data_IF_573301155770
#
_entry.id   IF_573301155770
#
_cell.length_a   1.000
_cell.length_b   1.000
_cell.length_c   1.000
_cell.angle_alpha   90.00
_cell.angle_beta   90.00
_cell.angle_gamma   90.00
#
_symmetry.space_group_name_H-M   'P 1'
#
loop_
_entity.id
_entity.type
_entity.pdbx_description
1 polymer ?
#
# COMPACT_ATOMS: atom_id res chain seq x y z
N UNK A 1 -25.66 26.77 16.36
CA UNK A 1 -25.68 26.00 15.11
C UNK A 1 -24.09 25.67 15.05
N UNK A 2 -24.16 24.42 14.91
CA UNK A 2 -22.34 23.77 14.75
C UNK A 2 -22.50 23.75 12.97
N UNK A 3 -21.39 24.85 12.60
CA UNK A 3 -21.56 24.44 11.40
C UNK A 3 -20.46 22.71 11.09
N UNK A 4 -21.34 22.26 10.34
CA UNK A 4 -20.45 20.50 9.77
C UNK A 4 -19.46 20.88 8.90
N UNK A 5 -17.92 21.77 9.22
CA UNK A 5 -17.01 22.04 8.41
C UNK A 5 -16.82 20.32 7.46
N UNK A 6 -17.48 20.62 5.95
CA UNK A 6 -17.51 20.03 5.27
C UNK A 6 -15.86 19.42 5.32
N UNK A 7 -15.39 18.41 5.71
CA UNK A 7 -14.05 18.11 5.30
C UNK A 7 -14.02 17.52 3.95
N UNK A 8 -12.67 18.55 2.96
CA UNK A 8 -12.71 18.10 1.26
C UNK A 8 -12.39 16.92 1.56
N UNK A 9 -12.93 15.52 1.41
CA UNK A 9 -13.12 13.97 1.28
C UNK A 9 -12.30 13.94 -0.41
N UNK A 10 -10.50 13.90 -0.43
CA UNK A 10 -10.44 13.72 -1.84
C UNK A 10 -10.92 12.38 -2.38
N UNK A 11 -11.15 11.99 -3.18
CA UNK A 11 -11.97 11.20 -4.12
C UNK A 11 -11.11 10.64 -5.20
N UNK A 12 -10.72 9.13 -5.30
CA UNK A 12 -10.13 8.63 -6.76
C UNK A 12 -11.12 8.17 -7.38
N UNK A 13 -11.22 7.96 -8.88
CA UNK A 13 -11.50 7.27 -9.52
C UNK A 13 -10.69 6.17 -9.99
N UNK A 14 -10.92 5.07 -9.47
CA UNK A 14 -9.85 3.78 -9.99
C UNK A 14 -9.75 2.78 -11.25
N UNK A 15 -11.01 3.23 -11.87
CA UNK A 15 -11.10 2.43 -13.09
C UNK A 15 -10.04 3.21 -14.09
N UNK A 16 -9.03 3.96 -14.16
CA UNK A 16 -8.04 4.12 -14.84
C UNK A 16 -6.67 3.80 -14.93
N UNK A 17 -6.63 3.02 -13.19
CA UNK A 17 -5.55 2.84 -12.74
C UNK A 17 -5.70 1.08 -12.78
N UNK A 18 -6.95 0.22 -12.52
CA UNK A 18 -6.89 -0.65 -11.85
C UNK A 18 -6.95 -1.11 -14.02
N UNK A 19 -6.00 -0.97 -14.33
CA UNK A 19 -6.18 -1.24 -16.17
C UNK A 19 -5.68 -3.40 -15.81
N UNK A 20 -6.12 -4.13 -16.18
CA UNK A 20 -5.91 -5.17 -16.06
C UNK A 20 -6.42 -6.62 -17.53
N UNK A 21 -5.71 -7.02 -18.38
CA UNK A 21 -5.97 -8.08 -19.14
C UNK A 21 -6.94 -9.25 -18.39
N UNK A 22 -7.45 -9.81 -19.04
CA UNK A 22 -8.14 -11.41 -18.33
C UNK A 22 -7.37 -12.11 -18.17
N UNK A 23 -6.18 -12.24 -19.10
CA UNK A 23 -4.94 -13.28 -18.30
C UNK A 23 -4.35 -12.49 -17.14
N UNK A 24 -4.10 -11.44 -16.98
CA UNK A 24 -3.39 -10.50 -15.64
C UNK A 24 -4.77 -10.90 -14.69
N UNK A 25 -5.83 -11.06 -14.44
CA UNK A 25 -6.31 -10.52 -13.29
C UNK A 25 -6.88 -12.42 -13.05
N UNK A 26 -6.61 -13.81 -13.58
CA UNK A 26 -7.05 -14.55 -13.86
C UNK A 26 -5.22 -14.73 -12.59
N UNK A 27 -3.94 -14.51 -12.94
CA UNK A 27 -3.09 -14.79 -12.01
C UNK A 27 -3.24 -13.68 -11.07
N UNK A 28 -3.66 -12.69 -11.12
CA UNK A 28 -4.01 -12.17 -9.45
C UNK A 28 -4.93 -12.59 -8.80
N UNK A 29 -5.63 -13.31 -9.31
CA UNK A 29 -6.86 -14.39 -8.88
C UNK A 29 -6.03 -15.44 -7.61
N UNK A 30 -5.57 -16.44 -8.79
CA UNK A 30 -4.72 -17.33 -7.97
C UNK A 30 -3.60 -16.77 -7.25
N UNK A 31 -2.99 -15.80 -7.43
CA UNK A 31 -1.81 -15.15 -6.74
C UNK A 31 -2.58 -15.02 -4.90
N UNK A 32 -3.72 -14.26 -5.05
CA UNK A 32 -4.58 -14.24 -3.63
C UNK A 32 -5.04 -15.03 -3.27
N UNK A 33 -5.47 -16.51 -3.73
CA UNK A 33 -6.17 -17.46 -3.27
C UNK A 33 -4.79 -18.25 -2.73
N UNK A 34 -3.15 -18.25 -3.20
CA UNK A 34 -2.52 -18.80 -2.35
C UNK A 34 -1.71 -17.71 -1.25
N UNK A 35 -1.81 -16.53 -1.51
CA UNK A 35 -1.57 -15.76 -0.34
C UNK A 35 -2.56 -15.96 0.54
N UNK A 36 -3.63 -16.21 0.78
CA UNK A 36 -4.84 -16.54 1.29
C UNK A 36 -4.09 -17.38 2.55
N UNK A 37 -4.01 -19.15 1.55
CA UNK A 37 -3.53 -19.57 2.53
C UNK A 37 -2.31 -19.89 3.28
N UNK A 38 -1.79 -18.83 2.77
CA UNK A 38 0.05 -18.83 3.35
C UNK A 38 0.05 -17.32 4.20
N UNK A 39 -1.04 -16.76 4.18
CA UNK A 39 -0.72 -15.47 5.54
C UNK A 39 -2.19 -16.03 6.96
N UNK A 40 -2.98 -17.28 6.27
CA UNK A 40 -3.20 -18.46 7.74
C UNK A 40 -4.44 -17.04 8.48
N UNK A 41 -4.48 -16.27 7.82
CA UNK A 41 -5.81 -15.30 8.58
C UNK A 41 -4.98 -14.20 9.33
N UNK A 42 -3.99 -14.02 8.85
CA UNK A 42 -2.56 -12.37 8.43
C UNK A 42 -3.54 -11.40 7.45
N UNK A 43 -3.50 -9.72 8.46
CA UNK A 43 -4.25 -8.84 7.51
C UNK A 43 -3.34 -8.49 6.66
N UNK A 44 -2.33 -7.98 6.85
CA UNK A 44 -1.32 -7.12 6.66
C UNK A 44 -0.48 -8.06 5.93
N UNK A 45 -0.40 -7.10 4.68
CA UNK A 45 0.63 -7.79 3.30
C UNK A 45 1.26 -6.69 2.81
N UNK A 46 2.52 -6.67 2.67
CA UNK A 46 3.86 -6.18 2.53
C UNK A 46 4.37 -6.43 0.93
N UNK A 47 4.35 -5.86 -0.12
CA UNK A 47 4.38 -6.14 -1.56
C UNK A 47 6.08 -4.79 -1.92
N UNK A 48 6.91 -5.48 -1.83
CA UNK A 48 8.18 -4.88 -2.20
C UNK A 48 8.55 -5.01 -4.02
N UNK A 49 9.10 -4.10 -4.61
CA UNK A 49 10.05 -4.09 -5.82
C UNK A 49 8.36 -3.62 -6.81
N UNK A 50 7.47 -3.53 -6.60
CA UNK A 50 6.53 -3.55 -7.85
C UNK A 50 5.26 -2.55 -7.22
N UNK A 51 4.90 -1.19 -7.32
CA UNK A 51 3.95 -0.63 -6.44
C UNK A 51 2.38 -0.98 -7.15
N UNK A 52 2.40 -0.89 -8.47
CA UNK A 52 1.43 -1.18 -9.28
C UNK A 52 1.27 -2.79 -9.29
N UNK A 53 2.12 -3.34 -8.72
CA UNK A 53 1.51 -4.81 -8.70
C UNK A 53 0.61 -5.46 -7.41
N UNK A 54 1.26 -4.14 -6.44
CA UNK A 54 0.61 -4.06 -5.27
C UNK A 54 -0.59 -3.15 -5.17
N UNK A 55 -0.91 -2.82 -6.09
CA UNK A 55 -2.01 -2.34 -6.13
C UNK A 55 -3.15 -2.91 -6.72
N UNK A 56 -2.34 -3.69 -7.84
CA UNK A 56 -3.21 -4.59 -8.37
C UNK A 56 -3.72 -6.15 -7.69
N UNK A 57 -2.86 -6.55 -6.98
CA UNK A 57 -3.12 -7.03 -5.53
C UNK A 57 -4.08 -6.68 -4.45
N UNK A 58 -3.91 -5.80 -4.06
CA UNK A 58 -5.33 -4.79 -3.38
C UNK A 58 -6.57 -5.25 -3.84
N UNK A 59 -6.45 -4.60 -5.02
CA UNK A 59 -8.03 -4.73 -5.60
C UNK A 59 -8.18 -5.96 -6.38
N UNK A 60 -7.80 -7.16 -6.30
CA UNK A 60 -7.91 -8.75 -6.72
C UNK A 60 -8.73 -9.02 -5.31
N UNK A 61 -8.50 -8.55 -3.71
CA UNK A 61 -9.11 -8.88 -2.84
C UNK A 61 -10.35 -7.98 -2.71
N UNK A 62 -10.23 -6.56 -3.21
CA UNK A 62 -11.64 -6.10 -3.29
C UNK A 62 -12.23 -6.62 -4.48
N UNK A 63 -12.03 -7.42 -5.48
CA UNK A 63 -12.94 -8.43 -6.22
C UNK A 63 -13.54 -9.73 -5.80
N UNK A 64 -12.83 -10.28 -4.90
CA UNK A 64 -12.97 -11.13 -3.51
C UNK A 64 -14.25 -10.33 -2.96
N UNK A 65 -14.79 -9.07 -2.66
CA UNK A 65 -15.85 -8.87 -1.70
C UNK A 65 -15.17 -8.01 -0.40
N UNK A 66 -13.55 -8.13 -0.66
CA UNK A 66 -13.35 -7.46 0.88
C UNK A 66 -12.97 -6.28 1.03
N UNK A 67 -12.96 -5.88 2.56
CA UNK A 67 -13.15 -4.26 2.35
C UNK A 67 -11.62 -3.66 2.46
N UNK A 68 -10.28 -3.36 1.67
CA UNK A 68 -9.12 -3.04 1.41
C UNK A 68 -8.78 -1.95 1.62
N UNK A 69 -7.92 -1.72 2.41
CA UNK A 69 -6.76 -0.79 2.50
C UNK A 69 -5.62 -0.62 1.73
N UNK A 70 -5.35 0.10 0.48
CA UNK A 70 -3.33 0.55 -0.04
C UNK A 70 -3.63 1.36 0.57
N UNK A 71 -1.81 0.95 1.13
CA UNK A 71 -1.23 1.95 1.88
C UNK A 71 0.07 2.25 0.85
N UNK A 72 0.48 3.15 0.54
CA UNK A 72 1.59 3.45 -0.55
C UNK A 72 2.57 3.93 0.39
N UNK A 73 3.60 2.66 0.60
CA UNK A 73 4.38 2.86 1.69
C UNK A 73 5.91 3.12 1.09
N UNK A 74 5.98 3.21 -0.64
CA UNK A 74 7.00 3.42 -1.26
C UNK A 74 7.40 4.83 -1.37
N UNK A 75 7.70 5.44 -0.08
CA UNK A 75 8.10 6.55 -0.21
C UNK A 75 9.60 7.46 -1.16
N UNK A 76 10.13 6.01 -1.54
CA UNK A 76 11.10 6.52 -2.83
C UNK A 76 10.44 6.84 -4.27
N UNK A 77 9.46 5.67 -4.21
CA UNK A 77 8.92 6.09 -6.07
C UNK A 77 7.88 6.67 -6.12
N UNK A 78 7.76 7.82 -6.61
CA UNK A 78 6.91 8.50 -6.91
C UNK A 78 5.37 7.75 -7.49
N UNK A 79 5.38 6.48 -7.74
CA UNK A 79 4.47 6.03 -8.70
C UNK A 79 3.02 6.68 -8.99
N UNK A 80 2.37 6.83 -7.79
CA UNK A 80 1.05 6.84 -8.22
C UNK A 80 1.43 8.89 -7.21
N UNK A 81 1.97 9.47 -7.25
CA UNK A 81 2.34 11.32 -7.08
C UNK A 81 2.54 11.66 -8.75
N UNK A 82 3.68 10.91 -9.38
CA UNK A 82 4.25 12.19 -10.27
C UNK A 82 3.17 11.36 -11.64
N UNK A 83 2.92 10.29 -11.88
CA UNK A 83 2.28 9.46 -12.81
C UNK A 83 0.43 10.12 -12.45
N UNK A 84 -0.31 10.01 -11.63
CA UNK A 84 -1.46 10.34 -11.76
C UNK A 84 -1.72 11.99 -11.08
N UNK A 85 -0.92 12.54 -11.20
CA UNK A 85 -0.57 14.60 -10.83
C UNK A 85 -1.44 14.47 -9.59
N UNK A 86 -1.88 13.47 -8.46
CA UNK A 86 -2.53 14.20 -7.44
C UNK A 86 -2.23 15.06 -6.67
N UNK A 87 -2.91 15.96 -6.07
CA UNK A 87 -2.79 17.33 -5.55
C UNK A 87 -1.62 17.67 -5.06
N UNK A 88 -0.67 18.57 -5.25
CA UNK A 88 0.52 18.61 -4.41
C UNK A 88 -0.11 19.05 -2.62
N UNK A 89 -0.84 19.01 -1.91
CA UNK A 89 -1.96 19.18 -0.46
C UNK A 89 -2.59 17.57 -0.46
N UNK A 90 -1.98 16.70 -1.16
CA UNK A 90 -2.30 15.23 -0.47
C UNK A 90 -1.34 14.69 0.72
N UNK A 91 -1.97 14.77 1.40
CA UNK A 91 -0.99 13.94 2.91
C UNK A 91 -1.39 12.81 3.06
N UNK A 92 -0.07 12.15 3.46
CA UNK A 92 0.27 10.43 3.04
C UNK A 92 1.02 10.57 4.45
N UNK A 93 1.38 8.77 3.83
CA UNK A 93 2.37 8.04 5.30
C UNK A 93 3.51 8.85 5.65
N UNK A 94 3.87 9.66 4.52
CA UNK A 94 5.17 10.53 5.62
C UNK A 94 4.95 11.68 6.12
N UNK A 95 3.52 12.40 5.82
CA UNK A 95 3.25 13.49 6.90
C UNK A 95 3.00 12.41 7.96
N UNK A 96 2.35 11.65 8.62
CA UNK A 96 2.19 10.86 9.71
C UNK A 96 3.44 10.70 10.56
N UNK A 97 4.49 10.25 9.28
CA UNK A 97 5.69 9.68 9.99
C UNK A 97 6.50 10.90 10.68
N UNK A 98 6.26 11.85 10.34
CA UNK A 98 7.12 13.07 10.74
C UNK A 98 6.14 13.63 11.28
N UNK A 99 4.62 13.87 11.90
CA UNK A 99 3.80 14.17 13.02
C UNK A 99 3.12 13.49 13.43
N UNK A 100 3.26 12.37 13.76
CA UNK A 100 2.46 11.28 14.36
C UNK A 100 0.72 11.69 15.24
N UNK A 101 1.24 12.95 16.27
CA UNK A 101 0.48 13.78 16.80
C UNK A 101 -0.51 14.40 16.15
N UNK A 102 -0.29 14.48 14.53
CA UNK A 102 -1.35 15.21 14.17
C UNK A 102 -2.21 14.13 13.37
N UNK A 103 -3.57 13.96 13.93
CA UNK A 103 -4.68 13.12 13.27
C UNK A 103 -5.39 14.22 11.78
N UNK A 104 -4.57 13.51 10.53
CA UNK A 104 -4.73 13.55 9.42
C UNK A 104 -5.77 12.61 8.62
N UNK A 105 -6.45 13.83 8.26
CA UNK A 105 -7.41 12.40 7.58
C UNK A 105 -6.73 11.90 6.11
N UNK A 106 -5.68 11.01 6.01
CA UNK A 106 -5.33 10.15 5.51
C UNK A 106 -5.95 9.74 4.13
N UNK A 107 -7.31 8.75 4.36
CA UNK A 107 -8.09 8.13 3.87
C UNK A 107 -8.42 9.17 2.40
N UNK A 108 -7.87 8.05 1.41
CA UNK A 108 -8.29 8.63 -0.08
C UNK A 108 -9.45 8.11 -0.25
N UNK A 109 -10.70 7.87 -0.52
CA UNK A 109 -12.05 7.38 -0.86
C UNK A 109 -11.90 7.27 -2.38
N UNK A 110 -12.47 6.12 -2.95
CA UNK A 110 -12.06 5.53 -4.06
C UNK A 110 -14.20 5.53 -4.74
N UNK A 111 -14.10 5.65 -6.02
CA UNK A 111 -15.44 5.02 -6.15
C UNK A 111 -15.74 3.68 -6.40
N UNK A 112 -14.82 2.58 -5.61
CA UNK A 112 -15.01 1.90 -5.36
C UNK A 112 -15.32 1.86 -3.68
N UNK A 113 -16.55 1.66 -3.47
CA UNK A 113 -16.92 1.54 -1.42
C UNK A 113 -16.37 0.61 -0.70
N UNK A 114 -15.56 -0.35 -1.19
CA UNK A 114 -14.70 -1.51 -0.52
C UNK A 114 -13.04 -1.50 -0.77
N UNK A 115 -12.46 -0.15 -1.17
CA UNK A 115 -11.49 0.24 -1.72
C UNK A 115 -11.24 1.75 -1.54
N UNK A 116 -9.88 1.66 -0.23
CA UNK A 116 -9.91 2.99 -0.11
C UNK A 116 -8.29 3.02 -0.55
N UNK A 117 -7.81 4.38 -0.17
CA UNK A 117 -6.34 3.85 -0.30
C UNK A 117 -5.55 5.26 0.09
N UNK A 118 -4.21 5.19 1.20
CA UNK A 118 -3.24 6.45 1.82
C UNK A 118 -2.37 6.12 0.67
N UNK A 119 -1.71 7.27 0.34
CA UNK A 119 -0.58 7.91 -0.44
C UNK A 119 0.52 7.95 0.41
N UNK A 120 1.34 8.16 -0.41
CA UNK A 120 2.50 8.08 0.05
C UNK A 120 3.10 10.00 0.67
N UNK A 121 2.09 11.05 0.51
CA UNK A 121 2.86 12.02 0.95
C UNK A 121 3.82 12.61 0.20
N UNK A 122 3.88 13.83 0.95
CA UNK A 122 5.62 14.66 0.34
C UNK A 122 6.77 14.92 1.34
N UNK A 123 7.60 13.71 0.82
CA UNK A 123 8.49 13.78 1.78
C UNK A 123 9.80 15.16 1.21
N UNK A 124 10.63 16.27 1.82
CA UNK A 124 10.83 17.03 1.47
C UNK A 124 12.83 16.91 1.47
N UNK A 125 13.07 15.07 1.94
CA UNK A 125 14.26 15.09 2.12
C UNK A 125 14.46 13.42 1.99
N UNK A 126 13.67 12.73 1.45
CA UNK A 126 13.64 11.28 1.02
C UNK A 126 13.80 10.30 2.29
N UNK A 127 14.49 10.70 3.26
CA UNK A 127 15.42 9.83 4.60
C UNK A 127 14.17 9.48 5.83
N UNK A 128 13.84 8.47 5.59
CA UNK A 128 12.85 8.16 6.97
C UNK A 128 14.26 7.41 7.75
N UNK A 129 14.11 8.27 8.96
CA UNK A 129 14.53 7.46 10.34
C UNK A 129 14.11 6.73 10.57
N UNK A 130 15.19 5.63 11.83
CA UNK A 130 14.44 4.52 12.82
C UNK A 130 13.71 4.91 13.29
N UNK A 131 13.72 6.25 14.01
CA UNK A 131 12.08 6.55 15.02
C UNK A 131 10.88 6.56 13.98
N UNK A 132 11.27 7.52 12.80
CA UNK A 132 9.73 7.39 12.18
C UNK A 132 9.36 5.70 11.51
N UNK A 133 10.52 5.14 11.06
CA UNK A 133 9.94 3.73 10.99
C UNK A 133 9.21 3.09 11.78
N UNK A 134 9.86 3.38 13.29
CA UNK A 134 9.00 2.46 14.02
C UNK A 134 7.61 3.05 14.78
N UNK A 135 7.35 4.13 14.18
CA UNK A 135 5.98 4.77 13.94
C UNK A 135 5.71 3.40 12.89
N UNK A 136 5.70 3.06 12.08
CA UNK A 136 5.02 2.34 10.72
C UNK A 136 3.79 1.48 11.39
N UNK A 137 4.32 0.81 12.40
CA UNK A 137 3.44 0.14 13.31
C UNK A 137 2.65 0.03 14.30
N UNK A 138 2.56 1.45 14.42
CA UNK A 138 1.56 2.05 15.06
C UNK A 138 0.52 2.55 13.85
N UNK A 139 0.80 3.02 12.59
CA UNK A 139 0.43 2.86 11.60
C UNK A 139 -0.40 2.27 11.05
N UNK A 140 0.20 0.96 10.91
CA UNK A 140 -0.72 0.08 10.68
C UNK A 140 -1.95 -0.55 11.74
N UNK A 141 -1.51 -0.41 13.10
CA UNK A 141 -2.55 -1.01 13.42
C UNK A 141 -3.54 -0.55 14.25
N UNK A 142 -3.60 1.22 13.64
CA UNK A 142 -4.59 2.40 13.38
C UNK A 142 -5.32 1.71 12.37
N UNK A 143 -5.10 1.02 11.44
CA UNK A 143 -6.40 0.52 10.39
C UNK A 143 -6.83 -1.11 10.20
N UNK A 144 -5.79 -1.76 10.87
CA UNK A 144 -6.64 -3.30 10.90
C UNK A 144 -7.24 -3.52 11.48
N UNK A 145 -7.88 -3.07 12.15
CA UNK A 145 -9.49 -3.37 12.72
C UNK A 145 -10.27 -2.79 11.52
N UNK A 146 -10.51 -1.58 10.68
CA UNK A 146 -11.14 -1.28 10.21
C UNK A 146 -11.18 -1.89 8.81
N UNK A 147 -10.43 -2.69 8.15
CA UNK A 147 -10.57 -3.62 6.98
C UNK A 147 -10.29 -4.94 6.82
N UNK A 148 -10.41 -5.86 6.05
CA UNK A 148 -10.58 -7.23 6.34
C UNK A 148 -9.14 -7.19 5.61
N UNK A 149 -8.18 -6.28 5.12
CA UNK A 149 -6.79 -6.78 4.44
C UNK A 149 -6.46 -5.20 4.25
N UNK A 150 -5.28 -5.29 5.06
CA UNK A 150 -4.49 -4.19 4.51
C UNK A 150 -3.21 -4.44 3.55
N UNK A 151 -3.05 -3.86 2.39
CA UNK A 151 -1.81 -4.17 1.38
C UNK A 151 -0.68 -2.90 1.17
N UNK A 152 0.52 -3.17 1.90
CA UNK A 152 1.52 -1.81 1.68
C UNK A 152 2.00 -1.96 0.03
N UNK A 153 2.50 -0.89 -0.52
CA UNK A 153 3.57 -1.06 -1.66
C UNK A 153 4.85 -0.86 -0.47
N UNK A 154 6.18 -1.60 -0.57
CA UNK A 154 7.21 -1.44 0.31
C UNK A 154 8.31 -1.15 -0.69
N UNK A 155 9.15 -0.22 -0.19
CA UNK A 155 10.19 0.02 -0.65
C UNK A 155 11.26 -0.98 -1.21
N UNK A 156 12.71 -0.96 -1.71
CA UNK A 156 13.49 -2.26 -2.27
C UNK A 156 14.11 -2.87 -1.29
N UNK A 157 14.19 -1.87 0.30
CA UNK A 157 15.04 -2.88 1.15
C UNK A 157 13.61 -3.12 2.14
N UNK A 158 12.62 -3.51 1.73
CA UNK A 158 11.37 -3.78 2.50
C UNK A 158 11.48 -3.41 3.63
N UNK A 159 12.31 -2.50 4.41
CA UNK A 159 11.74 -2.28 6.00
C UNK A 159 10.75 -2.60 6.48
N UNK A 160 9.77 -2.05 6.10
CA UNK A 160 8.25 -2.07 6.71
C UNK A 160 7.63 -3.65 7.10
N UNK A 161 8.43 -4.28 6.44
CA UNK A 161 7.84 -5.58 6.25
C UNK A 161 8.11 -6.49 7.20
N UNK A 162 8.74 -6.63 8.10
CA UNK A 162 8.68 -6.88 9.67
C UNK A 162 7.90 -6.48 10.20
N UNK A 163 6.58 -5.66 9.78
CA UNK A 163 5.70 -5.18 10.54
C UNK A 163 4.39 -6.23 10.08
N UNK A 164 4.79 -6.62 8.78
CA UNK A 164 3.25 -7.14 8.21
C UNK A 164 3.27 -8.51 8.63
N UNK A 165 1.82 -9.53 8.12
CA UNK A 165 2.08 -10.55 8.78
C UNK A 165 2.30 -11.57 7.64
N UNK A 166 2.96 -10.96 6.33
CA UNK A 166 3.26 -11.80 5.36
C UNK A 166 3.95 -10.57 4.28
N UNK A 167 4.90 -10.94 3.44
CA UNK A 167 5.70 -10.07 2.09
C UNK A 167 5.49 -11.02 0.90
N UNK A 168 5.29 -10.77 -0.20
CA UNK A 168 5.61 -10.65 -1.29
C UNK A 168 6.77 -9.78 -2.34
N UNK A 169 7.87 -10.55 -3.03
CA UNK A 169 8.88 -9.95 -3.48
C UNK A 169 8.33 -10.09 -4.74
N UNK A 170 7.89 -8.80 -5.38
CA UNK A 170 7.72 -8.83 -6.93
C UNK A 170 8.86 -8.46 -7.62
N UNK A 171 9.44 -9.30 -8.35
CA UNK A 171 10.77 -9.06 -9.69
C UNK A 171 10.43 -9.30 -11.22
N UNK A 172 10.92 -8.97 -11.70
CA UNK A 172 11.10 -9.38 -13.44
C UNK A 172 12.09 -10.16 -13.49
N UNK A 173 11.69 -10.89 -14.44
CA UNK A 173 12.83 -12.47 -14.80
C UNK A 173 13.99 -12.13 -14.76
N UNK A 174 13.95 -11.05 -15.82
CA UNK A 174 14.81 -10.59 -16.32
C UNK A 174 16.15 -9.56 -15.79
N UNK A 175 15.41 -9.14 -14.34
CA UNK A 175 16.36 -8.60 -13.27
C UNK A 175 17.19 -9.46 -12.25
N UNK A 176 16.85 -10.68 -11.99
CA UNK A 176 17.08 -11.65 -11.15
C UNK A 176 16.92 -13.08 -11.69
N UNK A 177 18.64 -13.66 -11.68
CA UNK A 177 18.72 -14.94 -11.62
C UNK A 177 18.28 -15.81 -10.54
N UNK A 178 17.68 -16.94 -9.99
CA UNK A 178 17.38 -17.57 -9.16
C UNK A 178 18.09 -17.52 -7.75
N UNK A 179 19.33 -17.39 -7.93
CA UNK A 179 20.46 -17.10 -6.48
C UNK A 179 20.12 -15.83 -6.36
N UNK A 180 19.91 -14.78 -7.09
CA UNK A 180 19.16 -13.24 -6.21
C UNK A 180 18.32 -13.17 -5.72
N UNK A 181 17.09 -14.04 -5.96
CA UNK A 181 15.61 -13.64 -5.06
C UNK A 181 15.99 -14.23 -3.93
N UNK A 182 17.18 -15.90 -3.57
CA UNK A 182 17.10 -16.14 -2.24
C UNK A 182 18.11 -15.26 -1.49
N UNK A 183 19.16 -14.97 -2.21
CA UNK A 183 19.73 -13.54 -1.36
C UNK A 183 18.71 -12.53 -0.96
N UNK A 184 18.26 -12.05 -1.72
CA UNK A 184 17.11 -11.13 -1.28
C UNK A 184 16.09 -11.89 0.44
N UNK A 185 15.68 -12.61 -0.08
CA UNK A 185 14.81 -13.21 1.29
C UNK A 185 15.34 -13.31 2.32
N UNK A 186 16.74 -13.46 2.60
CA UNK A 186 17.54 -13.78 3.82
C UNK A 186 18.02 -12.40 4.56
N UNK A 187 17.78 -11.21 3.32
CA UNK A 187 17.94 -9.73 4.23
C UNK A 187 16.96 -9.59 4.81
N UNK A 188 15.69 -9.81 4.39
CA UNK A 188 14.47 -9.62 4.92
C UNK A 188 14.42 -9.71 6.27
#
# INVERSE_FOLDING_TARGET
VIQERRRNMFSVNIDKIVVMTDNEKKCYEELRENLKKELNGGKVLAITKNGMGAFKIAYSFVCAGEKVLFIDADIMSEIFLGKYKLGKNLKGVADFLKKPSQMYDLICKTNNPQFDIIFTGVLDDGVISEDEESMMKQFIDMYSDKYDRLVLSSDVDGRIAKYCDGTVIMYEESEFGELSAENYVDEL
#
